data_IF_133927175677
#
_entry.id   IF_133927175677
#
_cell.length_a   1.000
_cell.length_b   1.000
_cell.length_c   1.000
_cell.angle_alpha   90.00
_cell.angle_beta   90.00
_cell.angle_gamma   90.00
#
_symmetry.space_group_name_H-M   'P 1'
#
loop_
_entity.id
_entity.type
_entity.pdbx_description
1 polymer ?
#
# COMPACT_ATOMS: atom_id res chain seq x y z
N UNK A 1 16.36 16.32 -13.39
CA UNK A 1 15.00 16.43 -13.06
C UNK A 1 14.11 15.43 -13.93
N UNK A 2 13.16 14.38 -12.80
CA UNK A 2 12.64 13.55 -13.88
C UNK A 2 11.97 13.97 -14.94
N UNK A 3 11.46 13.40 -15.82
CA UNK A 3 10.47 13.71 -17.09
C UNK A 3 9.02 13.91 -16.38
N UNK A 4 7.93 15.08 -16.72
CA UNK A 4 6.93 15.31 -16.88
C UNK A 4 5.96 13.71 -16.26
N UNK A 5 6.22 12.65 -17.71
CA UNK A 5 5.88 11.70 -17.87
C UNK A 5 6.04 10.53 -16.55
N UNK A 6 7.21 10.60 -16.45
CA UNK A 6 7.49 9.61 -15.28
C UNK A 6 7.09 9.88 -14.02
N UNK A 7 6.80 11.53 -13.81
CA UNK A 7 6.11 11.59 -12.05
C UNK A 7 4.77 11.87 -12.23
N UNK A 8 4.12 11.69 -13.10
CA UNK A 8 2.62 11.32 -13.51
C UNK A 8 2.62 9.80 -13.29
N UNK A 9 3.25 8.35 -13.38
CA UNK A 9 3.11 7.47 -13.03
C UNK A 9 3.26 7.08 -11.66
N UNK A 10 4.69 7.72 -11.05
CA UNK A 10 5.19 7.35 -10.10
C UNK A 10 4.46 8.09 -9.26
N UNK A 11 3.37 9.21 -9.11
CA UNK A 11 2.30 9.50 -8.50
C UNK A 11 1.15 8.64 -8.87
N UNK A 12 0.43 8.21 -9.70
CA UNK A 12 -0.38 7.22 -10.01
C UNK A 12 0.05 5.77 -9.31
N UNK A 13 1.27 5.52 -9.48
CA UNK A 13 1.67 4.15 -8.35
C UNK A 13 1.59 4.54 -6.90
N UNK A 14 2.05 5.73 -6.42
CA UNK A 14 1.76 6.29 -4.66
C UNK A 14 0.16 5.98 -4.98
N UNK A 15 -0.57 6.50 -4.81
CA UNK A 15 -1.92 5.94 -5.51
C UNK A 15 -2.50 4.51 -5.19
N UNK A 16 -2.10 4.00 -6.13
CA UNK A 16 -1.92 2.11 -6.31
C UNK A 16 -2.04 1.55 -5.05
N UNK A 17 -0.85 1.93 -4.51
CA UNK A 17 -0.12 1.40 -3.14
C UNK A 17 -0.79 1.56 -2.12
N UNK A 18 -1.36 2.67 -1.98
CA UNK A 18 -2.04 3.22 -0.52
C UNK A 18 -3.34 2.63 -0.66
N UNK A 19 -3.90 2.53 -1.75
CA UNK A 19 -5.33 1.99 -2.12
C UNK A 19 -5.25 0.37 -2.19
N UNK A 20 -4.03 -0.30 -2.14
CA UNK A 20 -3.66 -2.04 -1.80
C UNK A 20 -3.60 -1.93 -0.10
N UNK A 21 -3.00 -1.20 0.43
CA UNK A 21 -2.82 -0.73 1.69
C UNK A 21 -4.10 -1.35 2.42
N UNK A 22 -4.86 -0.13 2.05
CA UNK A 22 -6.59 0.16 2.52
C UNK A 22 -7.35 -1.51 2.12
N UNK A 23 -7.35 -1.98 1.00
CA UNK A 23 -7.58 -3.04 0.48
C UNK A 23 -7.19 -4.14 1.21
N UNK A 24 -5.59 -4.28 1.79
CA UNK A 24 -5.37 -5.69 2.46
C UNK A 24 -6.19 -5.31 4.25
N UNK A 25 -6.10 -4.32 4.85
CA UNK A 25 -6.57 -3.80 5.96
C UNK A 25 -8.44 -4.19 5.88
N UNK A 26 -9.09 -4.20 4.94
CA UNK A 26 -10.30 -4.11 4.47
C UNK A 26 -10.58 -6.38 4.91
N UNK A 27 -9.48 -6.45 4.30
CA UNK A 27 -9.32 -8.27 3.63
C UNK A 27 -9.15 -8.58 5.29
N UNK A 28 -7.97 -8.34 6.30
CA UNK A 28 -7.64 -8.17 7.24
C UNK A 28 -8.98 -8.40 8.31
N UNK A 29 -9.86 -6.88 8.14
CA UNK A 29 -11.32 -7.27 8.92
C UNK A 29 -11.94 -8.20 8.94
N UNK A 30 -12.69 -8.75 7.31
CA UNK A 30 -13.14 -9.64 7.24
C UNK A 30 -12.34 -11.08 7.33
N UNK A 31 -11.36 -11.15 7.94
CA UNK A 31 -11.27 -12.62 7.93
C UNK A 31 -10.39 -12.63 9.82
N UNK A 32 -10.40 -11.29 10.41
CA UNK A 32 -10.84 -11.84 11.62
C UNK A 32 -12.42 -11.62 12.40
N UNK A 33 -13.38 -11.06 11.32
CA UNK A 33 -14.58 -11.43 11.27
C UNK A 33 -15.33 -12.65 11.39
N UNK A 34 -14.75 -13.61 10.69
CA UNK A 34 -14.86 -14.97 10.31
C UNK A 34 -13.70 -16.02 10.99
N UNK A 35 -12.99 -15.04 12.21
CA UNK A 35 -12.09 -15.65 12.92
C UNK A 35 -10.76 -16.80 12.04
N UNK A 36 -10.80 -16.49 10.88
CA UNK A 36 -9.53 -16.56 10.12
C UNK A 36 -8.34 -15.62 10.77
N UNK A 37 -7.94 -15.91 11.78
CA UNK A 37 -6.83 -14.98 12.63
C UNK A 37 -5.16 -15.15 11.61
N UNK A 38 -4.76 -16.66 11.25
CA UNK A 38 -3.94 -16.05 10.84
C UNK A 38 -3.87 -15.60 9.46
N UNK A 39 -4.35 -15.59 8.54
CA UNK A 39 -5.20 -15.03 7.46
C UNK A 39 -5.26 -13.44 8.03
N UNK A 40 -5.67 -13.02 8.98
CA UNK A 40 -5.98 -11.49 9.54
C UNK A 40 -4.55 -10.99 9.36
N UNK A 41 -4.04 -11.78 10.56
CA UNK A 41 -2.52 -11.19 10.93
C UNK A 41 -1.33 -11.17 9.76
N UNK A 42 -1.21 -11.84 8.74
CA UNK A 42 -0.79 -11.80 7.41
C UNK A 42 -1.48 -10.74 6.73
N UNK A 43 -2.44 -10.22 5.98
CA UNK A 43 -2.87 -8.69 5.84
C UNK A 43 -2.59 -7.77 6.10
N UNK A 44 -2.76 -8.21 7.62
CA UNK A 44 -2.61 -6.76 8.30
C UNK A 44 -1.08 -6.12 8.03
N UNK A 45 -0.25 -7.06 8.19
CA UNK A 45 1.47 -7.00 7.82
C UNK A 45 1.33 -6.39 6.39
N UNK A 46 0.96 -7.21 5.14
CA UNK A 46 1.10 -6.61 3.99
C UNK A 46 0.31 -5.22 3.91
N UNK A 47 -0.58 -4.87 4.36
CA UNK A 47 -1.15 -3.55 4.20
C UNK A 47 -0.01 -2.15 4.96
N UNK A 48 1.14 -2.90 5.79
CA UNK A 48 1.84 -1.87 6.27
C UNK A 48 3.23 -1.84 5.01
N UNK A 49 3.47 -3.25 4.78
CA UNK A 49 4.12 -2.76 3.63
C UNK A 49 3.75 -2.09 2.21
N UNK A 50 2.68 -2.40 1.91
CA UNK A 50 2.44 -1.35 1.01
C UNK A 50 2.49 0.33 1.25
N UNK A 51 1.49 0.61 2.61
CA UNK A 51 2.42 1.34 2.94
C UNK A 51 3.45 2.40 3.12
N UNK A 52 4.97 1.22 3.34
CA UNK A 52 5.89 1.41 3.19
C UNK A 52 6.79 1.87 1.54
N UNK A 53 5.97 0.78 0.40
CA UNK A 53 5.88 1.15 -0.63
C UNK A 53 5.53 2.28 -1.31
N UNK A 54 4.53 2.74 -0.85
CA UNK A 54 3.73 4.35 -1.43
C UNK A 54 4.96 5.46 -0.50
N UNK A 55 5.47 5.22 0.76
CA UNK A 55 6.27 5.78 1.32
C UNK A 55 7.74 6.16 0.57
N UNK A 56 8.34 5.18 0.13
CA UNK A 56 9.53 5.50 -0.46
C UNK A 56 9.44 6.01 -1.90
N UNK A 57 8.78 5.81 -2.75
CA UNK A 57 8.38 6.51 -4.21
C UNK A 57 8.25 8.05 -3.48
N UNK A 58 7.42 8.37 -2.50
CA UNK A 58 6.75 9.69 -2.05
C UNK A 58 8.60 10.45 -2.04
N UNK A 59 9.62 9.60 -1.00
CA UNK A 59 10.54 9.97 -0.62
C UNK A 59 11.00 10.48 -1.69
N UNK A 60 11.62 9.03 -2.77
CA UNK A 60 12.09 9.20 -4.14
C UNK A 60 11.78 10.50 -4.92
N UNK A 61 10.31 10.96 -4.66
CA UNK A 61 9.76 12.19 -5.66
C UNK A 61 10.18 13.41 -5.15
N UNK A 62 10.30 13.35 -3.60
CA UNK A 62 10.90 14.84 -2.84
C UNK A 62 12.37 15.15 -2.72
N UNK A 63 13.34 14.54 -2.74
CA UNK A 63 14.77 14.17 -3.19
C UNK A 63 14.82 14.78 -4.03
#
# INVERSE_FOLDING_TARGET
MLKTEMIDKLNAQMNLELYSSLLYQQMSAWCSYHSFEGAAAFLRRHAQEEMTHMQRLFDYLTD
#
